data_IF_178998435329
#
_entry.id   IF_178998435329
#
_cell.length_a   1.000
_cell.length_b   1.000
_cell.length_c   1.000
_cell.angle_alpha   90.00
_cell.angle_beta   90.00
_cell.angle_gamma   90.00
#
_symmetry.space_group_name_H-M   'P 1'
#
loop_
_entity.id
_entity.type
_entity.pdbx_description
1 polymer ?
#
# COMPACT_ATOMS: atom_id res chain seq x y z
N UNK A 1 -9.87 28.60 -15.68
CA UNK A 1 -9.75 28.00 -14.32
C UNK A 1 -9.16 26.61 -14.04
N UNK A 2 -8.66 25.66 -15.29
CA UNK A 2 -8.00 24.57 -15.58
C UNK A 2 -6.48 24.45 -14.84
N UNK A 3 -6.48 23.56 -14.11
CA UNK A 3 -5.16 23.28 -13.58
C UNK A 3 -3.88 23.42 -14.29
N UNK A 4 -2.89 24.16 -14.48
CA UNK A 4 -1.78 23.80 -15.43
C UNK A 4 -0.95 22.84 -15.03
N UNK A 5 -0.64 21.61 -16.43
CA UNK A 5 0.33 20.35 -15.75
C UNK A 5 1.71 21.02 -15.60
N UNK A 6 2.63 20.13 -14.96
CA UNK A 6 3.69 20.21 -14.68
C UNK A 6 4.57 19.03 -15.39
N UNK A 7 4.62 19.44 -17.15
CA UNK A 7 5.44 18.09 -17.85
C UNK A 7 6.66 17.66 -17.47
N UNK A 8 7.57 18.81 -16.94
CA UNK A 8 8.44 18.22 -16.51
C UNK A 8 8.66 17.29 -15.09
N UNK A 9 7.61 17.71 -14.21
CA UNK A 9 8.07 17.22 -13.01
C UNK A 9 7.23 15.36 -13.50
N UNK A 10 6.39 15.51 -14.90
CA UNK A 10 5.58 14.45 -15.28
C UNK A 10 6.66 13.19 -15.85
N UNK A 11 7.73 14.19 -16.44
CA UNK A 11 9.02 13.27 -17.34
C UNK A 11 9.97 12.58 -16.53
N UNK A 12 10.05 13.37 -14.91
CA UNK A 12 11.00 12.83 -14.34
C UNK A 12 10.51 11.63 -13.53
N UNK A 13 9.16 11.62 -13.18
CA UNK A 13 8.58 10.60 -12.96
C UNK A 13 8.81 9.30 -13.79
N UNK A 14 8.24 9.53 -15.52
CA UNK A 14 7.92 8.43 -16.03
C UNK A 14 9.58 7.63 -15.94
N UNK A 15 10.67 8.77 -15.99
CA UNK A 15 11.95 8.48 -16.10
C UNK A 15 11.91 7.10 -14.95
N UNK A 16 11.99 8.12 -13.76
CA UNK A 16 12.15 6.87 -12.55
C UNK A 16 11.50 6.22 -12.40
N UNK A 17 10.18 5.68 -12.85
CA UNK A 17 9.41 4.65 -13.14
C UNK A 17 9.92 3.28 -13.86
N UNK A 18 10.49 3.52 -15.20
CA UNK A 18 10.91 3.01 -15.58
C UNK A 18 12.60 1.94 -15.06
N UNK A 19 12.87 3.46 -14.61
CA UNK A 19 14.44 3.24 -14.01
C UNK A 19 13.51 2.14 -12.91
N UNK A 20 12.87 2.22 -12.22
CA UNK A 20 12.65 1.31 -10.62
C UNK A 20 12.19 -0.25 -11.34
N UNK A 21 11.08 0.10 -12.44
CA UNK A 21 10.97 -1.29 -13.48
C UNK A 21 12.18 -1.85 -14.27
N UNK A 22 13.23 -1.45 -14.84
CA UNK A 22 14.47 -1.97 -15.16
C UNK A 22 15.27 -2.96 -13.96
N UNK A 23 15.12 -2.16 -12.96
CA UNK A 23 16.21 -2.69 -11.29
C UNK A 23 15.39 -3.91 -11.42
N UNK A 24 14.22 -4.34 -10.81
CA UNK A 24 13.21 -4.75 -10.10
C UNK A 24 12.11 -5.35 -11.12
N UNK A 25 12.59 -5.87 -12.51
CA UNK A 25 11.49 -6.98 -13.24
C UNK A 25 10.73 -7.74 -12.41
N UNK A 26 11.22 -8.28 -11.78
CA UNK A 26 10.55 -9.43 -11.00
C UNK A 26 9.47 -9.01 -10.42
N UNK A 27 9.09 -8.37 -10.02
CA UNK A 27 8.18 -7.66 -8.95
C UNK A 27 7.41 -6.88 -9.58
N UNK A 28 7.71 -5.81 -10.08
CA UNK A 28 6.76 -4.57 -10.83
C UNK A 28 6.10 -5.23 -11.92
N UNK A 29 5.01 -5.13 -11.82
CA UNK A 29 3.85 -5.22 -12.96
C UNK A 29 3.72 -4.21 -13.91
N UNK A 30 3.46 -3.11 -13.14
CA UNK A 30 2.84 -1.53 -14.01
C UNK A 30 3.61 -0.95 -13.63
N UNK A 31 3.91 0.22 -14.08
CA UNK A 31 4.42 1.48 -13.70
C UNK A 31 3.18 2.58 -14.40
N UNK A 32 2.85 3.24 -13.22
CA UNK A 32 1.48 4.35 -13.75
C UNK A 32 2.31 6.02 -13.22
N UNK A 33 1.68 6.98 -14.24
CA UNK A 33 2.03 8.04 -13.97
C UNK A 33 0.52 8.79 -14.03
N UNK A 34 -0.15 9.72 -13.15
CA UNK A 34 -1.43 9.79 -13.17
C UNK A 34 -1.11 11.56 -13.84
N UNK A 35 -2.20 11.99 -14.52
CA UNK A 35 -2.37 13.49 -14.88
C UNK A 35 -1.96 14.22 -13.52
N UNK A 36 -1.70 13.92 -12.59
CA UNK A 36 -1.37 15.09 -11.75
C UNK A 36 0.14 14.89 -10.73
N UNK A 37 1.09 13.82 -11.28
CA UNK A 37 2.17 14.09 -11.09
C UNK A 37 2.35 13.05 -10.13
N UNK A 38 1.81 11.96 -9.76
CA UNK A 38 2.07 10.95 -8.96
C UNK A 38 2.01 9.55 -9.76
N UNK A 39 3.60 9.03 -9.58
CA UNK A 39 4.19 7.97 -9.20
C UNK A 39 3.30 6.72 -8.83
N UNK A 40 2.74 5.41 -9.36
CA UNK A 40 2.38 4.22 -9.02
C UNK A 40 2.29 3.33 -9.11
N UNK A 41 3.08 2.53 -8.67
CA UNK A 41 3.90 1.00 -9.03
C UNK A 41 3.17 -0.07 -8.57
N UNK A 42 2.32 -0.90 -9.20
CA UNK A 42 1.52 -2.08 -9.19
C UNK A 42 2.49 -3.00 -8.99
N UNK A 43 2.73 -3.87 -7.83
CA UNK A 43 3.98 -5.03 -7.56
C UNK A 43 3.07 -5.96 -7.08
N UNK A 44 3.85 -7.01 -7.32
CA UNK A 44 3.65 -8.72 -6.64
C UNK A 44 3.05 -8.95 -5.49
N UNK A 45 2.12 -9.35 -4.57
CA UNK A 45 2.24 -9.37 -3.36
C UNK A 45 3.38 -10.51 -2.23
N UNK A 46 4.23 -11.50 -3.04
CA UNK A 46 5.48 -11.72 -2.55
C UNK A 46 6.53 -10.80 -2.91
N UNK A 47 6.54 -9.83 -3.02
CA UNK A 47 7.82 -8.77 -3.93
C UNK A 47 7.80 -7.33 -2.84
N UNK A 48 6.67 -7.07 -1.67
CA UNK A 48 6.26 -6.24 -0.62
C UNK A 48 8.12 -6.03 -0.07
N UNK A 49 8.12 -6.95 0.52
CA UNK A 49 9.92 -6.92 1.28
C UNK A 49 10.95 -6.26 0.86
N UNK A 50 11.14 -6.60 -0.84
CA UNK A 50 12.34 -6.46 -1.72
C UNK A 50 11.77 -4.71 -1.98
N UNK A 51 10.88 -4.84 -2.64
CA UNK A 51 10.62 -3.70 -3.49
C UNK A 51 10.77 -2.57 -2.20
N UNK A 52 9.36 -2.68 -1.07
CA UNK A 52 9.92 -1.96 -0.29
C UNK A 52 11.05 -1.06 0.43
N UNK A 53 12.35 -2.43 0.96
CA UNK A 53 13.51 -2.11 1.07
C UNK A 53 14.75 -1.47 -0.06
N UNK A 54 14.18 -1.51 -1.52
CA UNK A 54 14.83 -1.05 -2.45
C UNK A 54 14.39 0.46 -2.26
N UNK A 55 13.17 0.80 -2.01
CA UNK A 55 12.98 2.31 -2.32
C UNK A 55 13.22 2.92 -0.90
N UNK A 56 13.37 2.36 0.16
CA UNK A 56 14.08 2.70 1.18
C UNK A 56 15.51 2.96 1.17
N UNK A 57 16.33 2.30 0.72
CA UNK A 57 17.34 2.10 0.80
C UNK A 57 18.86 2.66 -0.48
N UNK A 58 17.87 2.51 -1.23
CA UNK A 58 18.35 3.13 -2.82
C UNK A 58 18.82 4.43 -3.03
N UNK A 59 19.59 5.07 -2.98
CA UNK A 59 20.35 5.90 -3.47
C UNK A 59 19.75 7.35 -4.47
N UNK A 60 19.01 6.90 -5.12
CA UNK A 60 17.98 7.30 -6.35
C UNK A 60 16.81 7.16 -6.07
N UNK A 61 16.43 6.45 -4.38
CA UNK A 61 14.88 6.18 -4.35
C UNK A 61 14.67 6.75 -3.08
N UNK A 62 15.58 7.09 -1.98
CA UNK A 62 15.33 7.28 -0.47
C UNK A 62 14.14 7.11 0.15
N UNK A 63 13.39 6.44 0.18
CA UNK A 63 11.70 6.50 0.62
C UNK A 63 11.72 6.46 1.90
N UNK A 64 12.41 7.13 3.04
CA UNK A 64 12.37 6.62 4.27
C UNK A 64 11.11 6.95 4.73
N UNK A 65 9.92 7.69 4.71
CA UNK A 65 8.73 7.81 5.12
C UNK A 65 7.64 7.03 4.80
N UNK A 66 6.70 6.07 5.49
CA UNK A 66 5.98 5.87 5.09
C UNK A 66 5.03 6.31 5.89
N UNK A 67 3.95 7.36 4.59
CA UNK A 67 2.66 8.37 4.87
C UNK A 67 2.13 7.39 5.20
N UNK A 68 1.15 6.45 4.87
CA UNK A 68 0.27 5.79 5.10
C UNK A 68 0.46 4.53 4.81
N UNK A 69 -0.31 3.49 4.88
CA UNK A 69 -1.08 2.34 4.73
C UNK A 69 -2.18 2.14 4.60
N UNK A 70 -2.78 1.61 3.45
CA UNK A 70 -4.44 1.94 3.62
C UNK A 70 -4.71 0.48 2.73
N UNK A 71 -5.85 -0.25 2.67
CA UNK A 71 -6.95 -1.24 1.54
C UNK A 71 -7.94 -0.41 1.20
N UNK A 72 -8.01 -1.42 0.06
CA UNK A 72 -9.18 -0.74 -0.25
C UNK A 72 -10.17 -2.16 -0.57
N UNK A 73 -10.82 -2.39 -0.47
CA UNK A 73 -11.88 -3.62 -1.39
C UNK A 73 -12.99 -3.23 -2.52
N UNK A 74 -12.47 -4.20 -3.13
CA UNK A 74 -13.04 -4.08 -4.37
C UNK A 74 -13.68 -5.44 -4.52
N UNK A 75 -15.16 -5.98 -4.47
CA UNK A 75 -15.67 -7.23 -4.52
C UNK A 75 -15.65 -7.76 -5.87
N UNK A 76 -15.61 -7.20 -6.66
CA UNK A 76 -15.64 -7.40 -8.34
C UNK A 76 -14.62 -8.03 -8.80
N UNK A 77 -13.57 -8.06 -8.20
CA UNK A 77 -11.70 -8.80 -8.68
C UNK A 77 -12.12 -9.83 -8.12
N UNK A 78 -11.30 -10.73 -8.38
CA UNK A 78 -10.92 -11.82 -8.00
C UNK A 78 -9.68 -11.53 -6.80
N UNK A 79 -9.09 -11.17 -6.60
CA UNK A 79 -8.13 -10.11 -5.54
C UNK A 79 -9.41 -8.91 -4.92
N UNK A 80 -10.20 -9.16 -3.95
CA UNK A 80 -10.63 -8.56 -3.49
C UNK A 80 -10.10 -6.98 -3.20
N UNK A 81 -9.37 -7.50 -2.22
CA UNK A 81 -8.07 -6.53 -1.65
C UNK A 81 -7.05 -5.68 -2.55
N UNK A 82 -7.25 -4.15 -2.55
CA UNK A 82 -5.62 -3.71 -2.82
C UNK A 82 -4.87 -3.02 -2.00
N UNK A 83 -3.99 -3.29 -1.47
CA UNK A 83 -3.54 -2.66 -0.26
C UNK A 83 -2.26 -1.46 -0.92
N UNK A 84 -2.05 -0.23 -0.42
CA UNK A 84 -1.43 0.41 -0.85
C UNK A 84 -0.71 1.18 0.15
N UNK A 85 0.69 1.41 -0.30
CA UNK A 85 2.01 2.13 0.31
C UNK A 85 1.78 3.10 -0.15
N UNK A 86 1.83 4.31 0.56
CA UNK A 86 2.04 6.10 0.19
C UNK A 86 3.77 6.14 1.09
N UNK A 87 4.18 6.61 0.35
CA UNK A 87 5.82 6.48 0.37
C UNK A 87 6.32 8.32 0.27
N UNK A 88 7.24 8.58 1.42
CA UNK A 88 7.45 9.62 0.84
C UNK A 88 9.02 10.03 1.37
N UNK A 89 9.76 10.40 -0.14
CA UNK A 89 11.22 11.09 -0.07
C UNK A 89 11.52 12.02 0.42
N UNK A 90 11.75 12.54 1.18
CA UNK A 90 12.21 13.54 1.89
C UNK A 90 13.34 14.27 1.56
N UNK A 91 14.54 13.41 0.58
CA UNK A 91 15.40 14.10 -0.17
C UNK A 91 15.02 15.04 -1.25
N UNK A 92 14.29 13.87 -2.14
CA UNK A 92 14.20 14.24 -3.50
C UNK A 92 12.43 15.06 -3.48
N UNK A 93 12.15 15.22 -1.90
CA UNK A 93 10.79 15.68 -1.79
C UNK A 93 9.75 15.12 -3.36
N UNK A 94 9.38 14.00 -3.47
CA UNK A 94 8.81 12.96 -4.01
C UNK A 94 8.59 11.95 -3.50
N UNK A 95 6.82 12.02 -4.13
CA UNK A 95 5.95 10.71 -3.53
C UNK A 95 5.39 9.80 -4.37
N UNK A 96 5.39 8.74 -3.60
CA UNK A 96 5.18 7.30 -4.67
C UNK A 96 4.26 6.77 -3.69
N UNK A 97 3.20 6.06 -4.68
CA UNK A 97 2.09 5.17 -4.15
C UNK A 97 2.57 3.41 -5.30
N UNK A 98 2.81 2.82 -3.79
CA UNK A 98 3.12 0.92 -3.95
C UNK A 98 1.82 0.42 -4.02
N UNK A 99 1.27 -0.24 -4.90
CA UNK A 99 0.11 -0.72 -4.79
C UNK A 99 0.36 -2.24 -4.98
N UNK A 100 -0.65 -2.84 -4.31
CA UNK A 100 -0.37 -4.82 -4.46
C UNK A 100 -2.08 -5.04 -4.14
N UNK A 101 -1.92 -6.18 -4.24
CA UNK A 101 -3.07 -7.01 -4.16
C UNK A 101 -3.75 -8.50 -3.09
N UNK A 102 -4.17 -8.92 -2.69
CA UNK A 102 -4.55 -10.28 -2.31
C UNK A 102 -5.90 -10.38 -2.25
N UNK A 103 -5.98 -11.55 -1.75
CA UNK A 103 -7.04 -11.75 -1.51
C UNK A 103 -7.72 -12.31 0.01
N UNK A 104 -8.44 -13.05 0.44
CA UNK A 104 -8.86 -13.26 1.70
C UNK A 104 -8.14 -14.02 2.54
N UNK A 105 -7.49 -15.13 1.79
CA UNK A 105 -6.56 -15.98 2.75
C UNK A 105 -5.21 -15.92 2.64
N UNK A 106 -4.45 -15.40 1.53
CA UNK A 106 -3.12 -15.40 1.28
C UNK A 106 -2.78 -14.54 2.30
N UNK A 107 -1.89 -14.85 2.89
CA UNK A 107 -0.93 -14.13 3.70
C UNK A 107 -0.12 -13.39 3.23
N UNK A 108 0.29 -11.67 3.34
CA UNK A 108 1.01 -10.72 3.22
C UNK A 108 2.46 -10.99 3.76
N UNK A 109 3.42 -10.38 3.25
CA UNK A 109 4.31 -10.39 4.39
C UNK A 109 4.46 -8.89 4.83
N UNK A 110 4.31 -8.99 6.15
CA UNK A 110 4.34 -7.48 7.03
C UNK A 110 5.71 -6.85 7.10
N UNK A 111 5.54 -5.15 6.51
CA UNK A 111 6.64 -4.50 6.06
C UNK A 111 6.90 -3.95 7.08
N UNK A 112 6.81 -4.29 8.50
CA UNK A 112 7.23 -3.77 9.62
C UNK A 112 9.12 -3.99 10.00
N UNK A 113 9.42 -4.74 9.54
CA UNK A 113 11.23 -4.86 9.33
C UNK A 113 11.79 -3.83 8.76
N UNK A 114 10.77 -3.56 7.37
CA UNK A 114 10.95 -1.65 6.61
C UNK A 114 10.67 -0.52 7.14
N UNK A 115 9.43 -0.32 7.44
CA UNK A 115 9.23 0.42 8.11
C UNK A 115 8.66 0.02 9.42
N UNK A 116 9.00 0.77 10.77
CA UNK A 116 8.31 0.12 11.84
C UNK A 116 6.76 0.83 12.26
N UNK A 117 6.74 1.77 11.51
CA UNK A 117 5.06 2.88 10.92
C UNK A 117 4.18 2.19 10.74
N UNK A 118 4.61 1.36 9.70
CA UNK A 118 3.50 -0.25 9.46
C UNK A 118 2.72 -0.98 10.36
N UNK A 119 3.70 -1.00 11.72
CA UNK A 119 2.81 -1.69 13.10
C UNK A 119 1.28 -1.27 13.06
N UNK A 120 0.97 -0.31 13.30
CA UNK A 120 0.19 0.02 13.51
C UNK A 120 -1.13 -0.09 11.83
N UNK A 121 -0.61 0.29 11.13
CA UNK A 121 -1.06 0.54 9.74
C UNK A 121 -2.03 -0.78 9.57
N UNK A 122 -0.89 -1.87 9.49
CA UNK A 122 -1.28 -3.48 8.78
C UNK A 122 -2.07 -4.29 10.24
N UNK A 123 -2.38 -3.49 11.42
CA UNK A 123 -3.40 -4.20 12.62
C UNK A 123 -4.60 -3.44 12.51
N UNK A 124 -5.00 -2.07 11.72
CA UNK A 124 -5.92 -1.23 10.92
C UNK A 124 -6.69 -1.61 10.27
N UNK A 125 -5.67 -2.61 8.67
CA UNK A 125 -5.98 -2.97 7.53
C UNK A 125 -6.55 -4.78 8.00
N UNK A 126 -5.85 -5.08 9.02
CA UNK A 126 -6.22 -6.73 9.75
C UNK A 126 -7.70 -6.42 10.03
N UNK A 127 -8.01 -5.02 11.27
CA UNK A 127 -9.19 -5.20 11.66
C UNK A 127 -10.50 -4.92 11.31
N UNK A 128 -10.02 -3.78 10.20
CA UNK A 128 -11.26 -3.18 9.16
C UNK A 128 -11.45 -4.41 8.15
N UNK A 129 -9.93 -4.85 7.39
CA UNK A 129 -10.34 -5.60 6.49
C UNK A 129 -10.36 -7.00 6.20
N UNK A 130 -9.65 -7.71 7.28
CA UNK A 130 -9.12 -8.96 7.43
C UNK A 130 -8.22 -9.99 6.83
N UNK A 131 -7.39 -8.67 5.97
CA UNK A 131 -6.26 -9.04 5.58
C UNK A 131 -4.83 -9.33 6.58
N UNK A 132 -4.78 -10.89 6.38
CA UNK A 132 -3.13 -11.59 7.28
C UNK A 132 -2.26 -10.98 7.01
N UNK A 133 -1.25 -10.38 7.65
CA UNK A 133 0.22 -10.03 7.51
C UNK A 133 0.66 -11.33 8.83
N UNK A 134 1.40 -11.85 7.57
CA UNK A 134 2.72 -12.58 8.31
C UNK A 134 3.96 -11.91 8.78
N UNK A 135 4.68 -12.38 9.70
CA UNK A 135 6.12 -12.17 10.30
C UNK A 135 5.33 -11.12 11.05
N UNK A 136 4.40 -10.27 11.45
CA UNK A 136 4.21 -9.26 12.15
C UNK A 136 4.09 -9.86 13.78
N UNK A 137 4.59 -8.42 14.43
CA UNK A 137 4.93 -9.12 15.89
C UNK A 137 3.85 -9.18 16.81
N UNK A 138 2.81 -8.51 16.83
CA UNK A 138 1.45 -8.16 17.23
C UNK A 138 0.35 -8.51 16.72
N UNK A 139 -0.32 -9.15 15.54
CA UNK A 139 -1.58 -8.38 15.25
C UNK A 139 -2.76 -8.67 16.08
N UNK A 140 -2.86 -7.98 16.49
CA UNK A 140 -5.07 -7.64 17.27
C UNK A 140 -5.19 -6.40 17.02
N UNK A 141 -6.83 -6.73 16.98
CA UNK A 141 -7.66 -5.47 16.86
C UNK A 141 -7.36 -4.00 17.90
N UNK A 142 -7.82 -3.30 17.27
CA UNK A 142 -7.21 -1.48 17.31
C UNK A 142 -9.03 -0.73 17.45
N UNK A 143 -9.44 -0.98 16.26
CA UNK A 143 -10.09 0.03 16.24
C UNK A 143 -11.66 -0.38 17.06
N UNK A 144 -11.80 -1.79 16.59
CA UNK A 144 -13.11 -2.25 16.88
C UNK A 144 -13.20 -2.95 18.21
N UNK A 145 -14.61 -2.89 19.13
CA UNK A 145 -14.17 -3.89 20.47
C UNK A 145 -14.46 -5.23 20.18
N UNK A 146 -13.48 -5.28 21.86
CA UNK A 146 -13.31 -7.29 21.85
C UNK A 146 -14.09 -8.20 21.35
N UNK A 147 -15.57 -8.16 21.97
CA UNK A 147 -16.55 -9.06 20.94
C UNK A 147 -16.47 -8.93 19.94
N UNK A 148 -16.51 -7.74 19.29
CA UNK A 148 -17.05 -7.54 17.85
C UNK A 148 -16.47 -8.59 16.78
N UNK A 149 -17.34 -8.92 15.79
CA UNK A 149 -17.25 -9.90 14.92
C UNK A 149 -17.57 -9.76 13.77
N UNK A 150 -16.39 -9.52 12.73
CA UNK A 150 -16.33 -9.35 11.24
C UNK A 150 -15.29 -8.01 11.23
N UNK A 151 -15.40 -7.37 9.66
CA UNK A 151 -14.54 -6.63 9.01
C UNK A 151 -15.67 -5.62 8.85
N UNK A 152 -14.97 -3.89 9.51
CA UNK A 152 -16.02 -2.88 8.81
C UNK A 152 -16.17 -2.36 7.38
N UNK A 153 -15.08 -2.46 7.00
CA UNK A 153 -14.98 -1.52 5.82
C UNK A 153 -15.11 -2.74 4.95
N UNK A 154 -14.67 -3.64 4.91
CA UNK A 154 -15.42 -4.72 4.06
C UNK A 154 -16.88 -4.09 3.47
N UNK A 155 -16.99 -4.16 1.95
CA UNK A 155 -18.30 -3.69 1.18
C UNK A 155 -19.35 -4.43 1.44
N UNK A 156 -19.65 -5.69 2.01
CA UNK A 156 -19.99 -6.99 1.76
C UNK A 156 -21.30 -6.45 3.23
N UNK A 157 -20.25 -5.26 4.41
CA UNK A 157 -20.63 -5.36 5.43
C UNK A 157 -22.07 -4.24 5.86
N UNK A 158 -22.60 -4.72 6.47
CA UNK A 158 -23.99 -3.45 6.62
C UNK A 158 -23.34 -2.15 7.72
N UNK A 159 -23.80 -1.10 7.15
CA UNK A 159 -23.26 -0.19 7.75
C UNK A 159 -23.37 0.09 9.42
N UNK A 160 -24.97 -0.25 9.48
CA UNK A 160 -25.09 -0.27 11.14
C UNK A 160 -24.69 -1.21 11.81
N UNK A 161 -24.32 -2.04 11.39
CA UNK A 161 -23.52 -3.75 11.65
C UNK A 161 -25.08 -4.69 12.06
N UNK A 162 -24.10 -5.65 12.72
CA UNK A 162 -25.65 -6.74 13.03
C UNK A 162 -25.82 -7.02 14.65
N UNK A 163 -25.08 -6.25 15.29
CA UNK A 163 -25.32 -6.33 16.80
C UNK A 163 -25.46 -4.69 17.22
N UNK A 164 -26.55 -3.77 17.60
CA UNK A 164 -27.01 -2.63 18.54
C UNK A 164 -26.73 -3.17 20.02
N UNK A 165 -25.86 -1.83 21.05
CA UNK A 165 -25.54 -2.45 21.88
C UNK A 165 -26.06 -1.21 23.01
#
# INVERSE_FOLDING_TARGET
TVRPKNEVEQKQLCAFGEYVAEILPKYIQQVQVTCFNELELLIHPDGIIPVLTFLRDHTNAQFKSLADLTAVDVPSRQYRFEIVYNLLSLRFNSRIRVKTYTDELTPIDSAVSVHKAANWYEREVWDMFGVFFANHPDLRRILTDYGFEGHPFRKDFPLSGYVEV
#
